data_IF_730307109324
#
_entry.id   IF_730307109324
#
_cell.length_a   1.000
_cell.length_b   1.000
_cell.length_c   1.000
_cell.angle_alpha   90.00
_cell.angle_beta   90.00
_cell.angle_gamma   90.00
#
_symmetry.space_group_name_H-M   'P 1'
#
loop_
_entity.id
_entity.type
_entity.pdbx_description
1 polymer ?
#
# COMPACT_ATOMS: atom_id res chain seq x y z
N UNK A 1 -44.24 0.26 -18.65
CA UNK A 1 -44.06 1.90 -19.31
C UNK A 1 -43.65 2.66 -17.78
N UNK A 2 -44.57 2.89 -16.78
CA UNK A 2 -45.14 3.30 -15.28
C UNK A 2 -44.01 2.80 -14.29
N UNK A 3 -43.58 1.78 -14.17
CA UNK A 3 -42.61 0.90 -13.29
C UNK A 3 -41.72 1.14 -13.75
N UNK A 4 -40.92 1.41 -14.91
CA UNK A 4 -39.46 1.51 -15.77
C UNK A 4 -38.95 3.26 -14.92
N UNK A 5 -40.06 4.33 -15.01
CA UNK A 5 -39.09 5.52 -14.28
C UNK A 5 -39.31 5.67 -13.05
N UNK A 6 -40.35 4.93 -12.34
CA UNK A 6 -39.79 4.10 -10.51
C UNK A 6 -38.30 3.69 -10.15
N UNK A 7 -37.85 3.11 -11.13
CA UNK A 7 -36.44 2.87 -11.16
C UNK A 7 -35.32 3.96 -11.34
N UNK A 8 -35.59 4.79 -11.87
CA UNK A 8 -34.49 6.01 -11.91
C UNK A 8 -33.74 6.30 -11.02
N UNK A 9 -34.74 6.27 -9.94
CA UNK A 9 -33.81 6.74 -8.61
C UNK A 9 -33.23 6.12 -8.02
N UNK A 10 -33.65 5.01 -7.60
CA UNK A 10 -32.86 3.82 -7.69
C UNK A 10 -31.36 3.30 -8.02
N UNK A 11 -31.59 3.60 -9.43
CA UNK A 11 -30.58 3.03 -10.21
C UNK A 11 -29.66 4.58 -10.25
N UNK A 12 -30.03 5.47 -9.98
CA UNK A 12 -28.84 6.84 -9.85
C UNK A 12 -28.54 6.54 -8.60
N UNK A 13 -29.21 6.12 -7.86
CA UNK A 13 -28.69 6.20 -6.26
C UNK A 13 -27.47 4.87 -6.17
N UNK A 14 -27.71 3.80 -6.74
CA UNK A 14 -26.87 2.78 -6.68
C UNK A 14 -25.73 3.49 -7.54
N UNK A 15 -25.61 3.95 -8.93
CA UNK A 15 -24.40 4.46 -9.51
C UNK A 15 -23.98 5.20 -8.78
N UNK A 16 -24.25 6.35 -8.18
CA UNK A 16 -23.42 7.01 -7.05
C UNK A 16 -22.76 6.34 -5.70
N UNK A 17 -23.10 5.09 -5.25
CA UNK A 17 -22.30 4.06 -4.55
C UNK A 17 -21.55 3.27 -4.99
N UNK A 18 -21.48 2.67 -6.17
CA UNK A 18 -20.44 2.30 -7.09
C UNK A 18 -19.29 2.96 -7.61
N UNK A 19 -19.54 4.87 -7.74
CA UNK A 19 -18.50 5.84 -8.27
C UNK A 19 -17.61 5.66 -6.68
N UNK A 20 -18.44 6.10 -5.58
CA UNK A 20 -17.75 6.59 -4.48
C UNK A 20 -16.80 5.19 -4.53
N UNK A 21 -17.16 4.22 -4.29
CA UNK A 21 -16.24 2.90 -3.84
C UNK A 21 -15.35 2.53 -4.76
N UNK A 22 -15.22 2.97 -5.81
CA UNK A 22 -14.20 2.93 -6.85
C UNK A 22 -13.32 4.08 -6.84
N UNK A 23 -13.61 5.10 -6.42
CA UNK A 23 -12.41 6.23 -6.21
C UNK A 23 -12.12 6.66 -4.83
N UNK A 24 -12.44 5.72 -3.74
CA UNK A 24 -12.10 5.97 -2.40
C UNK A 24 -11.63 4.51 -2.46
N UNK A 25 -12.01 3.17 -2.81
CA UNK A 25 -12.04 1.77 -1.75
C UNK A 25 -11.56 0.89 -2.55
N UNK A 26 -11.41 0.86 -4.09
CA UNK A 26 -11.23 -0.01 -4.69
C UNK A 26 -9.74 0.25 -4.65
N UNK A 27 -9.16 -1.30 -4.02
CA UNK A 27 -8.01 -1.29 -4.01
C UNK A 27 -7.10 -0.78 -5.44
N UNK A 28 -5.91 0.00 -5.55
CA UNK A 28 -5.06 0.50 -6.65
C UNK A 28 -3.74 -0.51 -6.56
N UNK A 29 -3.14 -0.86 -7.56
CA UNK A 29 -1.90 -0.70 -7.66
C UNK A 29 -1.01 0.26 -8.28
N UNK A 30 -1.33 1.48 -8.17
CA UNK A 30 -0.68 2.73 -8.38
C UNK A 30 0.41 3.20 -7.45
N UNK A 31 1.67 3.39 -7.38
CA UNK A 31 2.56 3.61 -6.67
C UNK A 31 2.27 4.87 -5.65
N UNK A 32 2.38 4.79 -4.49
CA UNK A 32 2.16 6.33 -4.01
C UNK A 32 3.49 6.74 -3.96
N UNK A 33 4.13 8.12 -3.29
CA UNK A 33 5.27 8.72 -2.97
C UNK A 33 5.58 9.12 -1.25
N UNK A 34 7.18 8.29 -1.57
CA UNK A 34 7.36 8.56 0.04
C UNK A 34 7.97 10.19 0.54
N UNK A 35 7.59 11.15 -0.22
CA UNK A 35 7.75 12.62 -0.12
C UNK A 35 6.16 13.18 0.53
N UNK A 36 5.41 12.24 0.31
CA UNK A 36 3.95 12.35 1.46
C UNK A 36 3.87 12.29 2.96
N UNK A 37 4.93 11.77 3.49
CA UNK A 37 5.46 11.12 4.74
C UNK A 37 6.27 12.38 5.20
N UNK A 38 6.37 13.66 4.56
CA UNK A 38 7.31 15.07 4.54
C UNK A 38 6.97 15.42 5.91
N UNK A 39 8.00 16.18 7.19
CA UNK A 39 7.86 16.47 8.25
C UNK A 39 7.81 15.88 9.69
N UNK A 40 8.30 15.00 9.37
CA UNK A 40 8.73 14.04 10.56
C UNK A 40 7.53 13.55 11.49
N UNK A 41 6.36 13.00 10.94
CA UNK A 41 5.34 13.03 11.17
C UNK A 41 5.17 11.30 11.48
N UNK A 42 5.14 10.98 12.65
CA UNK A 42 5.08 9.34 12.87
C UNK A 42 3.74 8.96 12.94
N UNK A 43 2.56 9.71 12.40
CA UNK A 43 1.68 9.09 11.92
C UNK A 43 1.57 7.68 10.73
N UNK A 44 0.75 7.34 11.14
CA UNK A 44 1.26 5.70 10.45
C UNK A 44 -0.16 6.09 8.86
N UNK A 45 0.43 5.80 7.90
CA UNK A 45 -0.41 5.91 6.82
C UNK A 45 0.07 5.03 5.25
N UNK A 46 -1.20 4.93 4.55
CA UNK A 46 -0.92 3.60 3.64
C UNK A 46 0.06 4.32 2.38
N UNK A 47 0.85 3.43 1.94
CA UNK A 47 1.74 3.68 0.85
C UNK A 47 1.67 2.56 -0.25
N UNK A 48 1.43 2.23 -1.51
CA UNK A 48 1.63 1.28 -2.62
C UNK A 48 3.16 1.92 -2.85
N UNK A 49 4.15 0.61 -2.94
CA UNK A 49 5.39 0.65 -3.44
C UNK A 49 5.97 -0.81 -4.15
N UNK A 50 7.16 -0.38 -5.12
CA UNK A 50 7.43 -2.11 -5.88
C UNK A 50 8.57 -2.46 -4.73
N UNK A 51 8.59 -3.07 -4.64
CA UNK A 51 9.46 -4.29 -3.98
C UNK A 51 10.82 -4.08 -5.03
N UNK A 52 11.83 -3.86 -4.27
CA UNK A 52 13.37 -3.80 -4.92
C UNK A 52 14.03 -5.42 -4.82
N UNK A 53 13.90 -6.20 -5.27
CA UNK A 53 14.05 -7.38 -5.14
C UNK A 53 15.93 -7.87 -5.46
N UNK A 54 16.56 -6.73 -6.41
CA UNK A 54 17.86 -6.64 -6.79
C UNK A 54 18.49 -6.36 -5.02
N UNK A 55 18.42 -6.06 -4.23
CA UNK A 55 19.05 -5.59 -3.12
C UNK A 55 18.93 -6.43 -2.20
N UNK A 56 17.91 -7.73 -2.22
CA UNK A 56 17.71 -9.10 -1.41
C UNK A 56 16.88 -8.19 -0.21
N UNK A 57 17.02 -9.54 0.92
CA UNK A 57 16.14 -9.02 1.87
C UNK A 57 16.98 -9.29 3.20
N UNK A 58 16.97 -8.36 4.38
CA UNK A 58 17.75 -8.75 5.45
C UNK A 58 16.57 -9.63 6.55
N UNK A 59 17.24 -10.54 7.25
CA UNK A 59 16.80 -11.41 7.84
C UNK A 59 16.74 -11.44 9.34
N UNK A 60 16.18 -11.91 10.53
CA UNK A 60 16.89 -12.22 11.70
C UNK A 60 17.53 -13.71 11.78
N UNK A 61 17.68 -14.00 12.90
CA UNK A 61 18.72 -15.44 13.27
C UNK A 61 18.04 -16.53 13.21
N UNK A 62 15.97 -16.52 12.74
CA UNK A 62 15.28 -17.45 12.29
C UNK A 62 15.10 -17.29 10.78
N UNK A 63 15.41 -16.50 10.17
CA UNK A 63 15.31 -16.75 8.97
C UNK A 63 13.99 -15.55 8.05
N UNK A 64 13.64 -15.26 9.29
CA UNK A 64 12.13 -13.91 8.92
C UNK A 64 12.69 -13.07 8.25
N UNK A 65 11.84 -12.15 7.65
CA UNK A 65 12.33 -10.71 6.66
C UNK A 65 11.95 -10.02 7.91
N UNK A 66 13.11 -8.99 8.20
CA UNK A 66 13.09 -7.92 9.37
C UNK A 66 13.14 -6.33 8.13
N UNK A 67 13.66 -6.74 7.37
CA UNK A 67 13.68 -5.02 6.56
C UNK A 67 14.40 -5.64 5.30
N UNK A 68 13.85 -4.86 3.93
CA UNK A 68 13.81 -5.28 2.40
C UNK A 68 13.48 -3.45 1.55
N UNK A 69 14.73 -3.27 0.50
CA UNK A 69 14.44 -2.10 -0.21
C UNK A 69 12.61 -1.84 -1.29
N UNK A 70 12.33 -0.79 -1.10
CA UNK A 70 11.29 -0.63 -2.21
C UNK A 70 11.31 0.36 -2.97
N UNK A 71 10.57 1.00 -3.69
CA UNK A 71 10.40 2.08 -5.07
C UNK A 71 9.34 2.91 -4.96
N UNK A 72 9.13 3.96 -5.07
CA UNK A 72 8.24 4.85 -4.80
C UNK A 72 8.14 5.04 -6.50
N UNK A 73 6.64 6.17 -6.41
CA UNK A 73 6.16 6.70 -8.41
C UNK A 73 7.49 7.14 -8.80
N UNK A 74 8.27 7.65 -7.87
CA UNK A 74 9.14 8.59 -7.85
C UNK A 74 10.81 8.10 -8.28
N UNK A 75 10.85 6.58 -8.42
CA UNK A 75 11.76 5.71 -8.29
C UNK A 75 12.37 6.18 -6.95
N UNK A 76 11.97 6.81 -6.09
CA UNK A 76 12.80 6.97 -4.74
C UNK A 76 12.95 5.54 -3.93
N UNK A 77 13.77 5.14 -3.98
CA UNK A 77 14.55 3.28 -3.37
C UNK A 77 14.42 4.21 -1.67
N UNK A 78 14.17 3.24 -0.99
CA UNK A 78 13.89 3.57 0.54
C UNK A 78 13.61 2.32 1.36
N UNK A 79 14.86 2.24 2.38
CA UNK A 79 14.59 0.71 3.19
C UNK A 79 13.37 1.08 4.18
N UNK A 80 12.55 -0.44 3.77
CA UNK A 80 11.24 -0.53 4.13
C UNK A 80 11.87 -1.86 5.62
N UNK A 81 11.87 -1.15 7.22
CA UNK A 81 11.88 -2.04 8.11
C UNK A 81 10.92 -2.54 8.56
N UNK A 82 10.13 -3.71 8.83
CA UNK A 82 9.42 -4.47 9.68
C UNK A 82 9.24 -4.28 11.27
N UNK A 83 7.91 -4.00 11.88
CA UNK A 83 8.06 -3.49 12.99
C UNK A 83 7.73 -5.16 14.07
N UNK A 84 7.58 -6.14 12.56
CA UNK A 84 7.33 -7.63 13.24
C UNK A 84 7.87 -8.39 11.92
N UNK A 85 8.54 -9.17 12.31
CA UNK A 85 9.47 -9.87 11.56
C UNK A 85 8.29 -10.94 10.12
N UNK A 86 8.72 -10.93 9.31
CA UNK A 86 7.57 -11.84 8.15
C UNK A 86 7.97 -12.98 7.67
N UNK A 87 7.62 -13.83 7.33
CA UNK A 87 7.52 -14.78 6.11
C UNK A 87 8.11 -14.98 5.12
N UNK A 88 8.03 -15.55 4.24
CA UNK A 88 8.65 -15.14 2.45
C UNK A 88 8.06 -14.89 1.74
N UNK A 89 6.61 -14.38 2.06
CA UNK A 89 5.38 -14.03 0.96
C UNK A 89 5.64 -13.16 0.43
N UNK A 90 6.21 -12.28 0.47
CA UNK A 90 6.92 -11.07 0.16
C UNK A 90 8.10 -11.11 -0.98
N UNK A 91 8.81 -12.09 -0.97
CA UNK A 91 10.00 -12.33 -2.02
C UNK A 91 9.86 -12.12 -3.46
N UNK A 92 7.88 -12.82 -3.59
CA UNK A 92 7.48 -13.22 -4.72
C UNK A 92 6.54 -11.62 -5.60
N UNK A 93 6.52 -10.61 -4.12
CA UNK A 93 5.53 -9.39 -4.50
C UNK A 93 6.07 -8.48 -5.43
N UNK A 94 5.41 -7.97 -6.53
CA UNK A 94 5.89 -6.79 -7.39
C UNK A 94 5.60 -5.50 -6.83
N UNK A 95 4.43 -5.40 -5.92
CA UNK A 95 3.73 -4.18 -5.72
C UNK A 95 3.08 -4.65 -4.10
N UNK A 96 3.61 -4.18 -3.07
CA UNK A 96 2.87 -4.19 -1.90
C UNK A 96 2.47 -2.96 -1.31
N UNK A 97 1.22 -3.10 0.20
CA UNK A 97 0.83 -1.94 0.12
C UNK A 97 1.07 -1.63 1.26
N UNK A 98 2.36 -0.88 1.89
CA UNK A 98 2.26 -0.56 3.23
C UNK A 98 1.94 0.37 4.04
N UNK A 99 1.31 0.06 5.46
CA UNK A 99 1.10 1.02 6.38
C UNK A 99 2.14 1.23 7.51
N UNK A 100 2.76 2.37 7.62
CA UNK A 100 3.87 2.72 8.42
C UNK A 100 3.72 4.13 8.45
N UNK A 101 4.87 4.74 8.59
CA UNK A 101 5.97 6.13 8.76
C UNK A 101 7.51 6.30 8.18
N UNK A 102 7.93 7.34 8.13
CA UNK A 102 8.80 7.76 7.84
C UNK A 102 10.01 8.11 9.13
N UNK A 103 10.74 7.16 9.23
CA UNK A 103 11.62 7.48 10.82
C UNK A 103 13.43 7.52 10.41
N UNK A 104 14.23 8.47 10.53
CA UNK A 104 15.07 8.25 10.52
C UNK A 104 15.78 8.21 8.88
N UNK A 105 14.96 8.29 8.05
CA UNK A 105 15.24 8.08 6.56
C UNK A 105 14.94 6.77 5.87
N UNK A 106 14.11 6.04 6.56
CA UNK A 106 13.50 4.43 6.57
C UNK A 106 12.25 4.81 7.00
N UNK A 107 11.41 4.02 6.22
CA UNK A 107 10.12 3.62 6.31
C UNK A 107 9.97 2.09 7.17
N UNK A 108 9.17 2.79 8.47
CA UNK A 108 9.04 1.25 9.67
C UNK A 108 7.53 1.23 9.40
N UNK A 109 7.48 -0.08 8.96
CA UNK A 109 5.79 -0.73 8.31
C UNK A 109 5.68 -1.70 9.16
N UNK A 110 4.44 -1.26 10.19
CA UNK A 110 3.79 -1.79 10.54
C UNK A 110 2.80 -3.10 10.18
N UNK A 111 2.26 -2.55 8.80
CA UNK A 111 1.82 -3.56 8.07
C UNK A 111 2.10 -3.68 6.86
N UNK A 112 1.82 -4.72 6.28
CA UNK A 112 2.56 -5.15 4.74
C UNK A 112 1.21 -5.78 4.22
N UNK A 113 0.44 -5.87 3.09
CA UNK A 113 -0.44 -6.81 2.52
C UNK A 113 0.27 -6.56 1.08
N UNK A 114 0.37 -7.87 0.44
CA UNK A 114 0.44 -8.23 -1.10
C UNK A 114 -0.42 -8.07 -1.89
N UNK A 115 -0.65 -6.99 -2.74
CA UNK A 115 -1.52 -6.38 -4.02
C UNK A 115 -1.23 -7.17 -4.89
N UNK A 116 -1.68 -8.32 -4.96
CA UNK A 116 -2.46 -9.61 -5.91
C UNK A 116 -2.74 -8.64 -7.08
#
# INVERSE_FOLDING_TARGET
MRNLSKLILPLISATVFVVIFYIYFAPSKELGSFSKFGGGSEINQQINVSVVRENGFERDADGRIISFYAKDKNNLSIKITLHEPMIDDIVDAEVVELMGHMHGGNFIATNITILK
#
